data_IF_800968007509
#
_entry.id   IF_800968007509
#
_cell.length_a   1.000
_cell.length_b   1.000
_cell.length_c   1.000
_cell.angle_alpha   90.00
_cell.angle_beta   90.00
_cell.angle_gamma   90.00
#
_symmetry.space_group_name_H-M   'P 1'
#
loop_
_entity.id
_entity.type
_entity.pdbx_description
1 polymer ?
#
# COMPACT_ATOMS: atom_id res chain seq x y z
N UNK A 1 4.79 9.71 -12.79
CA UNK A 1 3.65 9.93 -12.29
C UNK A 1 2.69 10.91 -13.17
N UNK A 2 1.22 10.44 -13.67
CA UNK A 2 0.69 11.20 -14.14
C UNK A 2 -0.34 11.82 -13.80
N UNK A 3 -1.24 12.75 -13.91
CA UNK A 3 -2.39 13.15 -13.43
C UNK A 3 -3.53 13.07 -15.35
N UNK A 4 -4.60 12.63 -14.84
CA UNK A 4 -5.49 12.11 -15.20
C UNK A 4 -6.97 13.09 -15.41
N UNK A 5 -6.64 13.95 -16.32
CA UNK A 5 -8.32 14.45 -16.17
C UNK A 5 -9.31 14.03 -17.58
N UNK A 6 -10.36 13.92 -17.20
CA UNK A 6 -11.92 14.09 -18.20
C UNK A 6 -11.71 12.99 -18.79
N UNK A 7 -11.44 11.57 -18.63
CA UNK A 7 -11.17 10.19 -19.23
C UNK A 7 -12.02 9.20 -18.31
N UNK A 8 -13.07 8.79 -18.95
CA UNK A 8 -14.13 8.42 -18.93
C UNK A 8 -14.08 6.76 -18.23
N UNK A 9 -12.80 6.31 -19.30
CA UNK A 9 -12.49 4.29 -18.99
C UNK A 9 -11.95 4.93 -17.27
N UNK A 10 -11.29 5.49 -16.85
CA UNK A 10 -10.29 5.11 -15.80
C UNK A 10 -10.98 6.23 -14.76
N UNK A 11 -12.43 6.77 -15.00
CA UNK A 11 -13.32 7.05 -13.77
C UNK A 11 -13.38 5.52 -12.85
N UNK A 12 -14.14 4.92 -13.64
CA UNK A 12 -14.88 3.64 -12.72
C UNK A 12 -13.43 2.68 -12.70
N UNK A 13 -12.10 2.62 -13.16
CA UNK A 13 -11.11 1.87 -12.43
C UNK A 13 -10.25 2.40 -11.25
N UNK A 14 -9.79 1.54 -10.22
CA UNK A 14 -9.10 1.55 -9.26
C UNK A 14 -8.35 0.08 -9.25
N UNK A 15 -7.17 0.31 -8.72
CA UNK A 15 -6.16 -1.05 -8.47
C UNK A 15 -4.86 -0.66 -9.06
N UNK A 16 -4.25 -1.84 -8.86
CA UNK A 16 -2.97 -1.94 -8.90
C UNK A 16 -2.99 -2.93 -10.31
N UNK A 17 -2.37 -3.10 -11.42
CA UNK A 17 -2.18 -4.13 -12.59
C UNK A 17 -1.09 -4.25 -11.96
N UNK A 18 -0.31 -5.79 -11.64
CA UNK A 18 0.65 -6.58 -11.13
C UNK A 18 1.87 -5.32 -10.07
N UNK A 19 2.83 -5.22 -11.03
CA UNK A 19 4.02 -4.72 -10.95
C UNK A 19 4.32 -2.94 -11.65
N UNK A 20 3.13 -2.82 -12.62
CA UNK A 20 3.81 -1.78 -13.75
C UNK A 20 2.61 -0.49 -13.33
N UNK A 21 1.72 -0.57 -12.97
CA UNK A 21 0.78 0.52 -12.76
C UNK A 21 -0.08 0.53 -11.34
N UNK A 22 -0.30 1.60 -10.90
CA UNK A 22 -1.31 2.07 -9.61
C UNK A 22 -2.11 3.07 -10.33
N UNK A 23 -3.76 2.69 -10.31
CA UNK A 23 -4.44 3.93 -10.54
C UNK A 23 -4.88 4.02 -9.09
N UNK A 24 -5.46 5.19 -8.38
CA UNK A 24 -6.32 5.56 -7.03
C UNK A 24 -6.63 7.34 -7.49
N UNK A 25 -7.16 7.43 -6.59
CA UNK A 25 -7.53 8.98 -6.38
C UNK A 25 -6.96 9.00 -5.37
N UNK A 26 -6.99 10.93 -5.62
CA UNK A 26 -6.40 11.46 -4.51
C UNK A 26 -7.35 12.82 -4.44
N UNK A 27 -7.82 13.53 -3.52
CA UNK A 27 -8.36 14.59 -3.46
C UNK A 27 -9.13 14.99 -4.84
N UNK A 28 -10.42 13.99 -5.03
CA UNK A 28 -11.15 14.01 -6.21
C UNK A 28 -10.13 14.13 -7.69
N UNK A 29 -8.97 13.80 -7.72
CA UNK A 29 -8.07 13.92 -8.50
C UNK A 29 -7.76 12.07 -9.09
N UNK A 30 -7.82 11.49 -10.25
CA UNK A 30 -7.03 10.19 -10.63
C UNK A 30 -5.75 10.52 -10.99
N UNK A 31 -4.47 10.11 -9.70
CA UNK A 31 -3.81 9.41 -9.91
C UNK A 31 -3.22 8.50 -10.42
N UNK A 32 -2.75 8.28 -11.84
CA UNK A 32 -1.75 7.15 -12.41
C UNK A 32 -0.26 7.02 -11.93
N UNK A 33 0.43 5.88 -11.45
CA UNK A 33 1.85 6.02 -11.63
C UNK A 33 1.87 4.31 -11.75
N UNK A 34 3.50 4.34 -11.86
CA UNK A 34 4.00 2.95 -11.53
C UNK A 34 4.53 2.41 -10.40
N UNK A 35 3.58 1.55 -10.28
CA UNK A 35 3.59 1.10 -8.96
C UNK A 35 5.23 0.93 -8.37
N UNK A 36 5.72 1.52 -7.15
CA UNK A 36 6.76 1.90 -6.50
C UNK A 36 7.20 0.23 -5.63
N UNK A 37 8.45 -0.11 -6.53
CA UNK A 37 9.14 -1.46 -5.64
C UNK A 37 9.34 -1.21 -4.41
N UNK A 38 9.65 -2.52 -3.50
CA UNK A 38 10.18 -2.31 -2.15
C UNK A 38 11.37 -1.09 -1.76
N UNK A 39 11.09 -0.46 -0.79
CA UNK A 39 12.37 0.22 -0.76
C UNK A 39 13.79 -0.70 -0.27
N UNK A 40 14.41 0.15 -1.34
CA UNK A 40 15.97 -0.48 -0.92
C UNK A 40 16.54 -0.11 0.26
N UNK A 41 16.03 1.44 0.20
CA UNK A 41 16.98 1.91 2.07
C UNK A 41 16.49 1.48 2.92
N UNK A 42 17.40 1.25 3.76
CA UNK A 42 17.51 0.75 5.32
C UNK A 42 16.36 1.51 6.12
N UNK A 43 15.65 0.48 6.83
CA UNK A 43 14.70 1.16 7.60
C UNK A 43 14.90 2.24 8.89
N UNK A 44 14.05 2.98 8.87
CA UNK A 44 14.34 4.18 9.71
C UNK A 44 13.84 3.77 11.47
N UNK A 45 13.86 4.35 12.30
CA UNK A 45 13.86 3.66 13.56
C UNK A 45 11.95 3.75 14.01
N UNK A 46 11.50 4.68 13.69
CA UNK A 46 10.23 4.03 14.08
C UNK A 46 9.54 3.25 12.93
N UNK A 47 10.65 2.99 11.63
CA UNK A 47 9.82 1.77 10.67
C UNK A 47 10.57 0.28 11.71
N UNK A 48 11.29 0.27 12.05
CA UNK A 48 11.68 -0.93 12.79
C UNK A 48 10.71 -1.01 14.24
N UNK A 49 10.49 0.02 15.00
CA UNK A 49 9.46 0.09 16.10
C UNK A 49 8.27 -0.79 15.79
N UNK A 50 7.64 0.21 14.20
CA UNK A 50 6.36 -0.11 13.68
C UNK A 50 6.56 -1.77 13.32
N UNK A 51 7.52 -2.36 13.24
CA UNK A 51 7.30 -3.91 12.10
C UNK A 51 8.12 -4.59 13.95
N UNK A 52 8.13 -3.99 15.28
CA UNK A 52 8.23 -5.06 16.05
C UNK A 52 6.86 -4.93 16.59
N UNK A 53 6.11 -3.71 16.94
CA UNK A 53 4.45 -4.27 17.57
C UNK A 53 3.90 -4.78 16.41
N UNK A 54 4.15 -4.71 15.09
CA UNK A 54 3.37 -5.81 14.52
C UNK A 54 3.69 -6.91 14.64
N UNK A 55 5.11 -7.61 15.26
CA UNK A 55 5.40 -8.88 15.60
C UNK A 55 4.51 -9.51 16.93
N UNK A 56 4.94 -8.72 17.83
CA UNK A 56 4.19 -8.38 18.94
C UNK A 56 2.51 -8.80 18.79
N UNK A 57 1.68 -7.71 18.33
CA UNK A 57 0.22 -7.67 18.14
C UNK A 57 -0.17 -9.17 17.12
N UNK A 58 1.02 -10.04 16.07
CA UNK A 58 0.55 -10.91 15.43
C UNK A 58 0.68 -12.07 16.44
N UNK A 59 1.87 -12.57 17.20
CA UNK A 59 1.74 -13.13 18.70
C UNK A 59 1.01 -13.27 19.21
N UNK A 60 0.29 -11.98 19.69
CA UNK A 60 -0.94 -11.90 21.06
C UNK A 60 -1.97 -12.37 20.09
N UNK A 61 -2.39 -12.33 18.92
CA UNK A 61 -3.42 -12.51 18.40
C UNK A 61 -3.72 -13.97 17.77
N UNK A 62 -2.29 -14.91 17.79
CA UNK A 62 -2.13 -16.24 17.76
C UNK A 62 -2.72 -17.12 18.77
N UNK A 63 -2.32 -16.33 20.11
CA UNK A 63 -2.55 -16.74 21.54
C UNK A 63 -3.66 -16.32 22.26
N UNK A 64 -4.90 -15.21 21.15
CA UNK A 64 -5.90 -14.91 22.19
C UNK A 64 -7.14 -15.91 20.81
N UNK A 65 -6.49 -16.53 19.98
CA UNK A 65 -7.39 -17.10 18.75
C UNK A 65 -7.07 -18.75 18.81
N UNK A 66 -6.45 -18.86 19.74
CA UNK A 66 -6.52 -20.60 20.47
C UNK A 66 -5.97 -21.54 19.41
N UNK A 67 -4.55 -21.02 18.68
CA UNK A 67 -4.18 -21.75 17.28
C UNK A 67 -3.26 -22.47 18.09
N UNK A 68 -3.33 -23.67 18.59
CA UNK A 68 -2.25 -24.40 19.05
C UNK A 68 -3.30 -25.49 19.58
#
# INVERSE_FOLDING_TARGET
MALVRDNILLQLVRGTHGDQLTIYERNGQIIMAKKRGPSKKKPTKNQQEARYKMSIAAAYTFTDIGLW
#
